data_IF_120806622151
#
_entry.id   IF_120806622151
#
_cell.length_a   1.000
_cell.length_b   1.000
_cell.length_c   1.000
_cell.angle_alpha   90.00
_cell.angle_beta   90.00
_cell.angle_gamma   90.00
#
_symmetry.space_group_name_H-M   'P 1'
#
loop_
_entity.id
_entity.type
_entity.pdbx_description
1 polymer ?
#
# COMPACT_ATOMS: atom_id res chain seq x y z
N UNK A 1 -20.72 -0.36 -3.11
CA UNK A 1 -20.09 1.19 -2.24
C UNK A 1 -18.54 0.84 -3.11
N UNK A 2 -17.42 1.76 -3.46
CA UNK A 2 -16.01 1.74 -3.71
C UNK A 2 -15.56 1.27 -2.63
N UNK A 3 -14.48 0.50 -2.32
CA UNK A 3 -13.53 0.12 -1.48
C UNK A 3 -12.73 1.35 -0.95
N UNK A 4 -11.58 1.72 0.30
CA UNK A 4 -11.12 2.51 0.30
C UNK A 4 -9.87 2.65 -0.76
N UNK A 5 -9.04 1.78 -0.92
CA UNK A 5 -8.48 1.52 -2.28
C UNK A 5 -9.28 2.40 -3.62
N UNK A 6 -9.88 1.89 -4.21
CA UNK A 6 -10.93 2.53 -5.14
C UNK A 6 -11.52 3.66 -5.00
N UNK A 7 -11.64 4.69 -4.06
CA UNK A 7 -11.56 5.45 -3.41
C UNK A 7 -10.60 6.48 -3.57
N UNK A 8 -9.39 6.14 -2.80
CA UNK A 8 -8.20 6.77 -3.18
C UNK A 8 -7.51 7.24 -4.84
N UNK A 9 -7.88 5.95 -5.44
CA UNK A 9 -7.41 6.52 -7.54
C UNK A 9 -8.38 7.19 -7.73
N UNK A 10 -9.86 7.01 -7.50
CA UNK A 10 -10.81 7.95 -8.20
C UNK A 10 -10.29 9.34 -7.73
N UNK A 11 -9.91 9.78 -6.52
CA UNK A 11 -9.64 10.87 -6.54
C UNK A 11 -8.09 11.32 -7.35
N UNK A 12 -7.13 10.63 -6.77
CA UNK A 12 -5.77 10.92 -7.31
C UNK A 12 -5.85 10.94 -8.72
N UNK A 13 -6.39 10.23 -9.37
CA UNK A 13 -6.92 10.46 -10.64
C UNK A 13 -7.45 11.79 -11.30
N UNK A 14 -8.12 12.28 -10.45
CA UNK A 14 -9.41 13.87 -10.50
C UNK A 14 -8.09 14.77 -10.60
N UNK A 15 -7.30 14.90 -9.22
CA UNK A 15 -6.18 15.61 -9.13
C UNK A 15 -5.13 15.76 -10.33
N UNK A 16 -4.93 14.54 -10.79
CA UNK A 16 -3.95 14.51 -11.98
C UNK A 16 -4.85 14.43 -13.45
N UNK A 17 -6.17 15.00 -13.58
CA UNK A 17 -6.44 15.06 -14.97
C UNK A 17 -5.99 13.72 -15.50
N UNK A 18 -6.01 12.76 -15.07
CA UNK A 18 -5.87 11.51 -15.73
C UNK A 18 -7.32 10.91 -16.33
N UNK A 19 -7.04 10.13 -17.62
CA UNK A 19 -8.63 9.15 -17.82
C UNK A 19 -8.12 8.03 -17.32
N UNK A 20 -9.25 7.15 -17.44
CA UNK A 20 -9.25 5.65 -16.72
C UNK A 20 -8.37 5.04 -18.24
N UNK A 21 -8.75 5.48 -19.42
CA UNK A 21 -8.17 4.83 -20.85
C UNK A 21 -6.42 4.17 -21.03
N UNK A 22 -5.96 5.51 -20.21
CA UNK A 22 -4.51 5.76 -20.57
C UNK A 22 -3.82 4.90 -19.58
N UNK A 23 -4.40 4.39 -18.04
CA UNK A 23 -4.28 3.96 -17.04
C UNK A 23 -4.63 2.22 -17.55
N UNK A 24 -5.66 2.03 -18.19
CA UNK A 24 -6.28 0.75 -18.68
C UNK A 24 -5.01 0.40 -19.56
N UNK A 25 -4.42 0.75 -20.70
CA UNK A 25 -3.84 0.43 -21.49
C UNK A 25 -2.44 0.21 -20.98
N UNK A 26 -1.42 1.03 -20.16
CA UNK A 26 -0.80 0.94 -19.20
C UNK A 26 -0.65 -0.54 -18.51
N UNK A 27 -1.57 -0.68 -17.71
CA UNK A 27 -1.97 -1.79 -17.09
C UNK A 27 -2.14 -2.90 -17.87
N UNK A 28 -2.58 -2.90 -18.80
CA UNK A 28 -2.57 -4.32 -20.10
C UNK A 28 -4.40 -4.89 -19.71
N UNK A 29 -5.04 -3.82 -18.83
CA UNK A 29 -6.43 -4.42 -18.83
C UNK A 29 -7.26 -3.52 -19.57
N UNK A 30 -8.79 -3.46 -19.51
CA UNK A 30 -9.71 -2.94 -20.05
C UNK A 30 -10.39 -1.92 -19.13
N UNK A 31 -11.16 -0.84 -19.64
CA UNK A 31 -11.55 0.24 -18.92
C UNK A 31 -12.58 -0.22 -18.28
N UNK A 32 -13.42 -1.33 -18.39
CA UNK A 32 -14.51 -1.94 -17.74
C UNK A 32 -13.79 -2.61 -16.03
N UNK A 33 -12.95 -3.28 -17.17
CA UNK A 33 -11.94 -3.78 -15.61
C UNK A 33 -11.66 -3.34 -14.48
N UNK A 34 -11.01 -2.07 -15.28
CA UNK A 34 -10.43 -1.14 -13.75
C UNK A 34 -10.97 -0.32 -13.62
N UNK A 35 -12.69 0.11 -14.18
CA UNK A 35 -13.72 0.87 -13.41
C UNK A 35 -14.65 -0.37 -12.52
N UNK A 36 -14.43 -1.99 -12.59
CA UNK A 36 -14.75 -2.57 -11.59
C UNK A 36 -13.93 -2.20 -10.02
N UNK A 37 -12.42 -2.24 -10.51
CA UNK A 37 -11.55 -2.91 -9.90
C UNK A 37 -11.45 -1.23 -8.82
N UNK A 38 -12.28 -0.08 -9.14
CA UNK A 38 -12.05 1.28 -8.92
C UNK A 38 -13.29 1.38 -7.72
N UNK A 39 -14.59 0.12 -8.17
CA UNK A 39 -15.92 0.48 -7.55
C UNK A 39 -15.89 -0.44 -6.37
N UNK A 40 -14.45 -1.42 -6.30
CA UNK A 40 -14.60 -2.27 -5.46
C UNK A 40 -15.44 -3.85 -5.89
N UNK A 41 -15.20 -3.93 -7.14
CA UNK A 41 -15.81 -5.13 -7.44
C UNK A 41 -14.79 -6.31 -7.62
N UNK A 42 -13.60 -5.54 -7.67
CA UNK A 42 -12.55 -6.28 -8.34
C UNK A 42 -11.11 -6.11 -7.10
N UNK A 43 -10.61 -7.05 -7.08
CA UNK A 43 -9.79 -6.90 -6.03
C UNK A 43 -8.60 -6.15 -6.32
N UNK A 44 -7.59 -4.90 -5.93
CA UNK A 44 -6.72 -3.86 -6.79
C UNK A 44 -5.60 -4.44 -7.69
N UNK A 45 -5.22 -4.03 -8.22
CA UNK A 45 -3.89 -4.68 -8.88
C UNK A 45 -2.51 -4.93 -8.46
N UNK A 46 -1.90 -6.16 -8.37
CA UNK A 46 -0.80 -6.85 -7.75
C UNK A 46 0.60 -5.85 -7.50
N UNK A 47 1.24 -6.29 -6.88
CA UNK A 47 2.73 -5.10 -6.99
C UNK A 47 2.89 -4.40 -8.11
N UNK A 48 3.43 -5.20 -9.03
CA UNK A 48 3.35 -4.53 -10.29
C UNK A 48 2.74 -3.55 -10.91
N UNK A 49 1.19 -3.76 -11.04
CA UNK A 49 0.41 -3.06 -11.17
C UNK A 49 -0.09 -1.56 -10.17
N UNK A 50 0.03 -1.89 -9.00
CA UNK A 50 0.46 -0.70 -8.33
C UNK A 50 1.76 0.22 -8.13
N UNK A 51 3.02 -0.24 -8.35
CA UNK A 51 3.82 0.17 -8.99
C UNK A 51 3.31 1.00 -10.37
N UNK A 52 2.61 0.71 -11.29
CA UNK A 52 2.43 1.33 -12.63
C UNK A 52 1.39 2.29 -12.04
N UNK A 53 0.52 1.91 -11.06
CA UNK A 53 -0.08 3.12 -11.07
C UNK A 53 0.48 3.97 -9.90
N UNK A 54 1.64 3.79 -8.90
CA UNK A 54 1.90 5.27 -8.42
C UNK A 54 2.75 5.92 -9.40
N UNK A 55 3.38 5.48 -9.83
CA UNK A 55 4.11 5.94 -11.53
C UNK A 55 3.19 6.78 -12.27
N UNK A 56 2.29 6.19 -12.80
CA UNK A 56 1.36 7.07 -13.63
C UNK A 56 0.46 8.18 -12.61
N UNK A 57 0.00 8.00 -11.46
CA UNK A 57 -0.79 8.97 -10.69
C UNK A 57 0.46 10.32 -10.28
N UNK A 58 1.78 10.12 -10.73
CA UNK A 58 3.01 10.82 -9.75
C UNK A 58 2.67 10.94 -8.54
N UNK A 59 2.88 9.99 -7.60
CA UNK A 59 2.30 9.82 -6.10
C UNK A 59 3.75 10.22 -5.76
N UNK A 60 3.62 10.40 -4.40
CA UNK A 60 4.76 10.53 -3.59
C UNK A 60 5.11 9.41 -2.87
N UNK A 61 6.04 9.21 -2.12
CA UNK A 61 6.39 8.08 -1.18
C UNK A 61 5.32 8.01 -0.11
N UNK A 62 4.94 9.02 0.53
CA UNK A 62 3.15 8.78 1.45
C UNK A 62 2.39 8.28 1.00
N UNK A 63 1.97 9.13 -0.28
CA UNK A 63 0.66 8.37 -0.95
C UNK A 63 0.98 7.32 -1.55
N UNK A 64 2.31 6.73 -2.05
CA UNK A 64 2.66 5.29 -2.33
C UNK A 64 2.38 4.22 -1.24
N UNK A 65 2.79 4.50 -0.20
CA UNK A 65 2.79 3.91 1.10
C UNK A 65 1.22 3.69 1.22
N UNK A 66 0.45 4.95 1.49
CA UNK A 66 -1.21 5.15 1.38
C UNK A 66 -1.65 4.06 0.33
N UNK A 67 -1.03 3.73 -0.55
CA UNK A 67 -1.81 3.14 -1.77
C UNK A 67 -1.54 1.20 -1.41
N UNK A 68 -0.53 1.10 -1.13
CA UNK A 68 -0.35 -0.17 -1.26
C UNK A 68 -0.61 -0.78 0.53
N UNK A 69 -0.89 0.12 1.30
CA UNK A 69 -1.82 -0.15 2.57
C UNK A 69 -3.59 -0.39 2.07
N UNK A 70 -3.67 0.47 1.49
CA UNK A 70 -5.50 0.18 0.71
C UNK A 70 -5.46 -0.78 0.46
N UNK A 71 -4.23 -1.16 -0.55
CA UNK A 71 -4.58 -2.24 -1.05
C UNK A 71 -4.30 -3.65 -0.70
N UNK A 72 -3.45 -3.45 0.58
CA UNK A 72 -2.97 -4.77 1.06
C UNK A 72 -4.36 -5.36 2.26
N UNK A 73 -4.86 -4.16 2.63
CA UNK A 73 -5.94 -4.07 3.06
C UNK A 73 -7.38 -4.70 2.62
N UNK A 74 -7.93 -4.60 1.31
CA UNK A 74 -8.92 -4.72 0.64
C UNK A 74 -8.45 -6.31 0.32
N UNK A 75 -7.01 -6.71 -0.18
CA UNK A 75 -6.88 -8.40 0.16
C UNK A 75 -7.11 -8.88 1.03
N UNK A 76 -7.00 -8.59 2.27
CA UNK A 76 -6.75 -9.05 3.87
C UNK A 76 -5.58 -9.78 3.71
N UNK A 77 -4.42 -9.51 3.25
CA UNK A 77 -2.72 -9.13 3.32
C UNK A 77 -2.26 -7.89 3.39
N UNK A 78 -0.82 -8.05 4.28
CA UNK A 78 0.25 -7.37 4.12
C UNK A 78 0.65 -6.41 2.42
N UNK A 79 0.67 -5.04 2.71
CA UNK A 79 1.25 -4.19 2.00
C UNK A 79 2.29 -5.01 1.18
N UNK A 80 2.02 -5.01 -0.24
CA UNK A 80 2.86 -5.82 -1.18
C UNK A 80 4.21 -5.79 -1.42
N UNK A 81 4.44 -4.18 -1.14
CA UNK A 81 5.82 -3.34 -1.24
C UNK A 81 6.63 -3.95 0.76
N UNK A 82 5.81 -4.22 1.40
CA UNK A 82 6.64 -4.41 2.76
C UNK A 82 6.90 -5.98 2.72
N UNK A 83 6.21 -6.70 1.57
CA UNK A 83 6.53 -8.25 1.90
C UNK A 83 7.67 -8.96 1.95
N UNK A 84 8.70 -8.40 1.19
CA UNK A 84 10.20 -8.94 0.30
C UNK A 84 10.80 -9.06 1.98
N UNK A 85 10.83 -7.16 2.64
CA UNK A 85 11.47 -6.99 3.69
C UNK A 85 11.20 -7.96 5.07
N UNK A 86 9.31 -8.28 5.69
CA UNK A 86 8.62 -8.93 6.37
C UNK A 86 9.40 -10.61 6.75
N UNK A 87 9.45 -11.00 5.21
CA UNK A 87 9.31 -12.51 4.96
C UNK A 87 11.03 -12.59 4.59
N UNK A 88 12.39 -11.41 4.78
CA UNK A 88 13.23 -11.45 4.39
C UNK A 88 14.35 -12.98 5.64
N UNK A 89 14.81 -13.65 5.36
CA UNK A 89 15.48 -14.64 6.15
C UNK A 89 16.79 -13.99 7.31
N UNK A 90 17.45 -12.79 6.63
CA UNK A 90 18.15 -12.23 7.43
C UNK A 90 18.01 -11.27 8.70
N UNK A 91 16.70 -10.70 8.80
CA UNK A 91 16.00 -10.39 9.66
C UNK A 91 14.94 -10.76 10.43
N UNK A 92 15.10 -12.15 10.83
CA UNK A 92 14.04 -12.94 11.79
C UNK A 92 13.12 -12.13 12.28
N UNK A 93 13.76 -11.15 13.39
CA UNK A 93 13.72 -10.61 14.34
C UNK A 93 11.98 -9.66 14.14
N UNK A 94 11.91 -9.37 12.65
CA UNK A 94 11.37 -8.70 12.00
C UNK A 94 9.63 -9.34 12.33
N UNK A 95 9.03 -10.95 12.75
CA UNK A 95 8.48 -11.50 12.21
C UNK A 95 8.12 -11.82 13.66
N UNK A 96 9.09 -12.09 14.74
CA UNK A 96 9.32 -12.30 15.88
C UNK A 96 8.83 -11.48 17.02
N UNK A 97 8.89 -10.00 17.01
CA UNK A 97 8.52 -8.73 16.93
C UNK A 97 7.17 -8.64 16.98
N UNK A 98 6.78 -8.77 15.26
CA UNK A 98 5.28 -8.51 14.99
C UNK A 98 4.36 -9.84 16.00
N UNK A 99 4.81 -10.98 16.25
CA UNK A 99 4.16 -12.13 16.99
C UNK A 99 4.02 -11.63 18.43
N UNK A 100 5.18 -10.99 19.04
CA UNK A 100 4.89 -10.69 20.01
C UNK A 100 4.46 -9.53 20.49
N UNK A 101 4.66 -8.77 19.83
CA UNK A 101 2.89 -7.56 19.87
C UNK A 101 1.34 -7.84 19.74
N UNK A 102 1.37 -8.64 18.68
CA UNK A 102 0.12 -9.04 18.73
C UNK A 102 -0.20 -10.20 19.86
N UNK A 103 0.57 -10.79 20.51
CA UNK A 103 0.46 -12.02 21.49
C UNK A 103 0.35 -11.64 22.86
N UNK A 104 0.96 -9.84 22.88
CA UNK A 104 0.78 -8.86 24.49
C UNK A 104 0.05 -8.05 23.79
N UNK A 105 -1.17 -7.91 23.02
CA UNK A 105 -2.23 -6.94 22.53
C UNK A 105 -1.39 -5.70 22.62
N UNK A 106 -1.04 -4.99 22.32
CA UNK A 106 -0.01 -3.83 22.17
C UNK A 106 -0.98 -3.25 20.84
N UNK A 107 -1.55 -1.65 21.19
CA UNK A 107 -1.80 -1.07 19.83
C UNK A 107 -0.72 -0.32 19.35
N UNK A 108 -1.42 0.49 18.76
CA UNK A 108 -0.52 1.91 17.99
C UNK A 108 0.22 2.50 18.79
N UNK A 109 -0.56 3.07 20.14
CA UNK A 109 0.59 3.62 20.97
C UNK A 109 1.81 2.88 20.97
N UNK A 110 2.07 1.28 21.30
CA UNK A 110 3.52 0.49 21.22
C UNK A 110 4.41 0.93 19.81
N UNK A 111 3.66 1.19 18.67
CA UNK A 111 4.36 1.43 17.31
C UNK A 111 5.08 2.29 16.78
N UNK A 112 3.78 3.79 17.85
CA UNK A 112 4.26 4.91 17.84
C UNK A 112 5.88 5.32 18.68
N UNK A 113 5.81 4.36 19.29
CA UNK A 113 7.31 4.80 20.00
C UNK A 113 8.10 3.96 19.72
N UNK A 114 8.02 2.59 18.87
CA UNK A 114 9.01 1.88 17.82
C UNK A 114 9.56 3.14 16.79
N UNK A 115 8.66 3.59 16.21
CA UNK A 115 8.94 4.97 15.04
C UNK A 115 9.96 5.93 15.68
N UNK A 116 9.80 6.49 16.77
CA UNK A 116 10.00 6.77 17.98
C UNK A 116 11.40 6.50 17.40
N UNK A 117 12.29 5.34 17.92
CA UNK A 117 13.40 4.80 18.44
C UNK A 117 13.94 4.87 16.84
N UNK A 118 13.31 4.70 15.97
CA UNK A 118 14.09 4.42 14.60
C UNK A 118 14.30 5.93 14.13
N UNK A 119 13.04 6.76 13.74
CA UNK A 119 13.42 8.44 13.52
C UNK A 119 14.84 8.70 14.44
N UNK A 120 15.09 8.63 15.49
CA UNK A 120 15.99 8.95 16.45
C UNK A 120 17.03 8.07 16.11
N UNK A 121 17.51 7.14 15.53
CA UNK A 121 18.78 6.48 15.31
C UNK A 121 19.29 6.78 14.03
N UNK A 122 18.84 8.20 13.30
CA UNK A 122 19.75 8.94 12.36
C UNK A 122 20.45 10.23 13.14
N UNK A 123 20.78 10.15 14.18
CA UNK A 123 21.64 11.03 15.08
C UNK A 123 22.57 10.30 15.25
N UNK A 124 23.97 9.72 14.40
CA UNK A 124 25.23 9.54 14.80
C UNK A 124 25.65 11.09 15.60
N UNK A 125 25.83 10.86 16.96
CA UNK A 125 27.09 10.96 17.45
C UNK A 125 28.22 11.01 16.99
#
# INVERSE_FOLDING_TARGET
MAGEFGAFIARKRIEKDLKLKPIAEKLGVSVAYLSDIIRGRRNPPDKEGLDILAAMLNLNDAEKAEMFDLAGRERNQVASDLTEYIMDESIPNARVAFRKARNANLGDDFWKKVNDIIDNKEDPQ
#
